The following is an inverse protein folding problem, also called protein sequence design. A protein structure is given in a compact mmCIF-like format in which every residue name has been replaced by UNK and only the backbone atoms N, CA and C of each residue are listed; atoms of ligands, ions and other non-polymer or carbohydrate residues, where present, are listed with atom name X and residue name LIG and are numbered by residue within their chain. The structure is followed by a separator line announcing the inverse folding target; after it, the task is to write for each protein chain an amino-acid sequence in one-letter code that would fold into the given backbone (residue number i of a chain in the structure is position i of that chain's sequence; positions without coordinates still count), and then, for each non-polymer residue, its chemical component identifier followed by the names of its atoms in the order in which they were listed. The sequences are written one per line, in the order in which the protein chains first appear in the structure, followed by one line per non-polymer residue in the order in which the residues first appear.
data_IF_991002159796
#
_entry.id   IF_991002159796
#
_cell.length_a   1.000
_cell.length_b   1.000
_cell.length_c   1.000
_cell.angle_alpha   90.00
_cell.angle_beta   90.00
_cell.angle_gamma   90.00
#
_symmetry.space_group_name_H-M   'P 1'
#
loop_
_entity.id
_entity.type
_entity.pdbx_description
1 polymer ?
#
# COMPACT_ATOMS: atom_id res chain seq x y z
N UNK A 1 -6.56 29.81 0.10
CA UNK A 1 -5.78 28.76 0.10
C UNK A 1 -6.53 27.56 1.10
N UNK A 2 -6.04 26.49 0.81
CA UNK A 2 -6.88 25.13 1.67
C UNK A 2 -6.34 25.12 2.16
N UNK A 3 -7.81 24.54 3.32
CA UNK A 3 -7.62 25.08 5.06
C UNK A 3 -6.71 23.72 5.71
N UNK A 4 -5.62 24.35 5.81
CA UNK A 4 -4.85 23.41 6.66
C UNK A 4 -5.44 22.89 8.01
N UNK A 5 -5.81 22.09 8.66
CA UNK A 5 -6.05 21.58 9.78
C UNK A 5 -5.02 21.76 10.50
N UNK A 6 -4.67 22.36 11.76
CA UNK A 6 -3.10 22.00 13.00
C UNK A 6 -3.57 20.47 13.12
N UNK A 7 -1.84 19.86 12.82
CA UNK A 7 -1.63 18.51 13.06
C UNK A 7 -1.59 18.47 15.03
N UNK A 8 -2.30 17.86 15.73
CA UNK A 8 -2.43 17.22 16.74
C UNK A 8 -1.18 16.30 16.75
N UNK A 9 0.19 16.14 17.02
CA UNK A 9 1.03 14.71 17.30
C UNK A 9 0.80 14.23 18.50
N UNK A 10 -0.23 13.30 19.07
CA UNK A 10 -0.05 12.75 19.63
C UNK A 10 0.60 11.31 19.50
N UNK A 11 1.64 10.88 19.45
CA UNK A 11 2.24 10.06 19.86
C UNK A 11 1.69 8.71 20.92
N UNK A 12 0.39 8.28 20.63
CA UNK A 12 0.45 7.00 21.56
C UNK A 12 -0.37 5.77 20.43
N UNK A 13 0.25 4.45 20.89
CA UNK A 13 -0.48 3.78 20.27
C UNK A 13 -1.98 3.23 20.70
N UNK A 14 -2.71 4.58 20.24
CA UNK A 14 -4.45 4.32 20.30
C UNK A 14 -4.56 3.53 19.71
N UNK A 15 -5.22 1.96 20.24
CA UNK A 15 -5.77 1.15 19.45
C UNK A 15 -7.41 2.13 18.82
N UNK A 16 -7.31 2.12 17.87
CA UNK A 16 -8.16 2.57 16.62
C UNK A 16 -9.75 1.85 17.40
N UNK A 17 -10.73 2.79 18.26
CA UNK A 17 -11.48 2.34 17.72
C UNK A 17 -12.40 1.85 16.97
N UNK A 18 -12.92 1.14 16.03
CA UNK A 18 -13.92 1.26 15.33
C UNK A 18 -15.19 1.22 14.98
N UNK A 19 -15.43 2.07 16.03
CA UNK A 19 -16.18 2.58 16.33
C UNK A 19 -16.53 4.60 16.24
N UNK A 20 -15.25 4.67 16.10
CA UNK A 20 -14.87 6.25 16.10
C UNK A 20 -14.67 6.98 14.97
N UNK A 21 -15.81 6.75 13.99
CA UNK A 21 -15.50 7.79 13.12
C UNK A 21 -14.27 8.73 12.83
N UNK A 22 -14.16 9.38 13.95
CA UNK A 22 -13.33 10.71 13.91
C UNK A 22 -11.60 10.61 13.70
N UNK A 23 -11.44 9.55 14.77
CA UNK A 23 -10.31 8.56 14.82
C UNK A 23 -10.23 7.71 13.61
N UNK A 24 -10.71 7.36 12.80
CA UNK A 24 -10.53 6.71 11.48
C UNK A 24 -9.93 8.01 11.00
N UNK A 25 -10.96 9.20 10.09
CA UNK A 25 -10.59 10.47 9.83
C UNK A 25 -9.17 10.63 10.40
N UNK A 26 -8.57 11.13 11.46
CA UNK A 26 -7.78 11.56 11.56
C UNK A 26 -5.78 10.60 11.35
N UNK A 27 -6.50 9.18 11.14
CA UNK A 27 -5.67 8.01 11.34
C UNK A 27 -5.45 8.48 9.84
N UNK A 28 -6.11 8.23 9.16
CA UNK A 28 -6.12 8.56 7.34
C UNK A 28 -5.37 9.69 6.85
N UNK A 29 -6.13 10.87 7.87
CA UNK A 29 -4.92 11.98 7.51
C UNK A 29 -3.56 12.25 7.86
N UNK A 30 -3.23 11.16 9.04
CA UNK A 30 -1.77 11.00 9.72
C UNK A 30 -1.27 9.51 8.27
N UNK A 31 -1.90 8.79 8.18
CA UNK A 31 -0.76 8.14 7.29
C UNK A 31 -0.49 9.15 5.43
N UNK A 32 -1.98 9.69 5.49
CA UNK A 32 -1.42 10.26 4.03
C UNK A 32 -0.32 11.87 3.98
N UNK A 33 -0.22 12.24 5.29
CA UNK A 33 0.63 13.38 5.50
C UNK A 33 2.43 12.63 5.67
N UNK A 34 2.00 10.99 6.04
CA UNK A 34 3.64 10.24 6.23
C UNK A 34 3.70 9.87 4.66
N UNK A 35 3.16 9.25 4.07
CA UNK A 35 3.51 8.33 2.62
C UNK A 35 4.22 9.00 2.05
N UNK A 36 4.71 10.35 1.84
CA UNK A 36 5.32 10.68 1.14
C UNK A 36 7.24 10.56 1.89
N UNK A 37 7.18 10.57 3.02
CA UNK A 37 8.62 10.32 3.80
C UNK A 37 8.88 9.10 3.83
N UNK A 38 8.07 7.61 3.43
CA UNK A 38 8.43 6.64 3.49
C UNK A 38 9.52 6.49 2.76
N UNK A 39 10.73 5.59 2.98
CA UNK A 39 11.79 5.77 2.44
C UNK A 39 11.77 3.93 1.95
N UNK A 40 12.46 3.53 0.98
CA UNK A 40 12.88 2.46 0.60
C UNK A 40 14.31 2.27 0.38
N UNK A 41 14.84 1.42 1.31
CA UNK A 41 16.33 1.02 1.58
C UNK A 41 16.80 0.53 0.03
N UNK A 42 17.96 0.01 -0.14
CA UNK A 42 18.52 -0.73 -0.94
C UNK A 42 18.59 -1.69 -1.06
N UNK A 43 18.95 -2.61 -0.19
CA UNK A 43 18.26 -4.05 0.75
C UNK A 43 17.06 -4.77 0.35
N UNK A 44 16.18 -3.54 0.78
CA UNK A 44 14.64 -4.21 0.33
C UNK A 44 14.31 -4.20 -1.32
N UNK A 45 15.13 -2.89 -1.76
CA UNK A 45 14.99 -2.79 -3.26
C UNK A 45 15.59 -3.77 -4.00
N UNK A 46 16.71 -4.24 -3.50
CA UNK A 46 17.33 -5.67 -4.07
C UNK A 46 16.29 -6.95 -4.15
N UNK A 47 15.58 -7.36 -2.81
CA UNK A 47 14.47 -8.32 -2.61
C UNK A 47 13.08 -8.45 -3.50
N UNK A 48 12.79 -6.96 -3.68
CA UNK A 48 11.79 -6.76 -4.72
C UNK A 48 11.69 -6.79 -6.09
N UNK A 49 13.33 -5.93 -6.68
CA UNK A 49 13.44 -6.64 -8.16
C UNK A 49 13.55 -8.37 -8.38
N UNK A 50 14.50 -9.31 -6.99
CA UNK A 50 14.44 -10.21 -7.51
C UNK A 50 12.62 -11.02 -7.50
N UNK A 51 11.95 -10.37 -6.48
CA UNK A 51 10.78 -11.29 -6.44
C UNK A 51 9.71 -10.68 -7.25
N UNK A 52 9.89 -9.64 -8.19
CA UNK A 52 9.53 -8.84 -9.10
C UNK A 52 9.89 -10.01 -10.59
N UNK A 53 11.08 -9.76 -10.49
CA UNK A 53 11.71 -11.00 -11.78
C UNK A 53 10.53 -12.19 -11.83
N UNK A 54 10.64 -13.03 -10.48
CA UNK A 54 9.95 -14.01 -10.46
C UNK A 54 8.50 -13.93 -10.66
N UNK A 55 7.85 -12.71 -10.12
CA UNK A 55 6.58 -12.27 -10.28
C UNK A 55 6.27 -12.17 -12.12
N UNK A 56 6.87 -11.85 -12.49
CA UNK A 56 7.30 -11.18 -14.34
C UNK A 56 6.83 -12.56 -15.39
N UNK A 57 7.26 -13.80 -14.75
CA UNK A 57 6.85 -15.07 -15.15
C UNK A 57 5.69 -15.90 -15.30
N UNK A 58 4.95 -15.53 -13.78
CA UNK A 58 2.82 -15.21 -13.82
C UNK A 58 2.15 -14.72 -14.35
N UNK A 59 2.84 -13.47 -14.38
CA UNK A 59 1.77 -12.35 -15.22
C UNK A 59 1.37 -12.96 -16.87
N UNK A 60 0.62 -12.18 -17.48
CA UNK A 60 0.13 -12.48 -19.04
C UNK A 60 0.48 -11.13 -19.46
N UNK A 61 0.88 -12.03 -20.85
CA UNK A 61 2.21 -10.96 -21.30
C UNK A 61 1.94 -9.51 -21.86
N UNK A 62 0.21 -9.70 -22.53
CA UNK A 62 -0.42 -8.57 -22.18
C UNK A 62 -0.25 -7.27 -20.81
N UNK A 63 0.32 -7.59 -19.64
CA UNK A 63 0.32 -6.72 -18.40
C UNK A 63 1.78 -5.64 -19.13
N UNK A 64 1.49 -4.18 -18.83
CA UNK A 64 2.24 -3.46 -18.48
C UNK A 64 3.18 -3.90 -17.40
N UNK A 65 4.57 -4.62 -17.19
CA UNK A 65 5.23 -4.93 -16.07
C UNK A 65 5.68 -3.34 -15.63
N UNK A 66 5.76 -2.62 -16.09
CA UNK A 66 6.74 -1.23 -15.25
C UNK A 66 5.57 -0.58 -14.91
N UNK A 67 4.19 -0.29 -15.71
CA UNK A 67 2.95 -0.21 -14.79
C UNK A 67 2.82 -0.76 -13.34
N UNK A 68 2.73 -1.79 -13.41
CA UNK A 68 2.22 -2.55 -12.36
C UNK A 68 3.27 -2.99 -11.64
N UNK A 69 4.67 -2.91 -11.65
CA UNK A 69 5.78 -2.45 -10.67
C UNK A 69 5.09 -1.35 -9.99
N UNK A 70 5.48 -0.45 -10.80
CA UNK A 70 4.88 1.14 -9.72
C UNK A 70 3.78 1.22 -8.77
N UNK A 71 2.81 0.60 -9.34
CA UNK A 71 1.49 0.12 -8.66
C UNK A 71 1.89 -0.50 -7.47
N UNK A 72 2.73 -1.44 -7.30
CA UNK A 72 3.06 -2.35 -6.66
C UNK A 72 3.91 -1.60 -5.60
N UNK A 73 5.33 -0.94 -5.96
CA UNK A 73 5.66 -0.05 -5.14
C UNK A 73 4.66 0.96 -4.25
N UNK A 74 3.76 1.81 -4.89
CA UNK A 74 3.05 2.53 -4.38
C UNK A 74 2.00 2.10 -3.41
N UNK A 75 1.52 0.88 -3.39
CA UNK A 75 1.00 0.49 -2.51
C UNK A 75 1.69 -0.55 -1.53
N UNK A 76 3.36 -0.70 -1.67
CA UNK A 76 4.21 -0.73 -0.47
C UNK A 76 4.25 0.16 0.97
N UNK A 77 4.26 1.52 -0.04
CA UNK A 77 4.81 2.62 0.44
C UNK A 77 3.02 2.81 1.73
N UNK A 78 1.98 3.01 0.83
CA UNK A 78 0.70 2.80 1.70
C UNK A 78 0.46 2.18 2.66
N UNK A 79 0.96 0.82 2.44
CA UNK A 79 0.99 -0.25 3.63
C UNK A 79 1.69 -0.06 4.52
N UNK A 80 2.94 0.52 4.02
CA UNK A 80 3.77 0.65 5.62
C UNK A 80 3.83 1.93 6.17
N UNK A 81 3.16 3.14 5.67
CA UNK A 81 2.44 4.30 6.09
C UNK A 81 1.22 3.80 6.74
N UNK A 82 0.47 3.12 6.42
CA UNK A 82 -0.78 2.64 7.38
C UNK A 82 -0.62 1.93 8.92
N UNK A 83 1.07 1.11 8.58
CA UNK A 83 1.44 0.20 10.01
C UNK A 83 2.03 0.98 10.89
N UNK A 84 2.41 2.60 10.52
CA UNK A 84 2.64 3.56 10.96
C UNK A 84 4.51 3.16 10.40
N UNK A 85 4.89 2.70 9.89
CA UNK A 85 6.63 1.85 9.45
C UNK A 85 6.83 3.55 8.54
N UNK A 86 8.08 3.96 8.88
CA UNK A 86 8.77 5.22 8.02
C UNK A 86 9.73 4.65 6.76
N UNK A 87 9.40 3.03 6.65
CA UNK A 87 10.03 2.47 5.91
C UNK A 87 9.68 1.61 5.18
N UNK A 88 9.83 1.35 4.22
CA UNK A 88 9.53 -0.22 3.18
C UNK A 88 9.77 -1.33 3.71
N UNK A 89 9.52 -2.32 4.63
CA UNK A 89 9.65 -3.64 4.60
C UNK A 89 9.57 -4.71 3.46
N UNK A 90 10.07 -5.67 3.14
CA UNK A 90 9.49 -6.55 1.90
C UNK A 90 8.40 -7.18 2.11
N UNK A 91 7.63 -7.07 3.49
CA UNK A 91 6.64 -7.59 4.02
C UNK A 91 5.05 -6.83 3.76
N UNK A 92 5.75 -5.63 3.77
CA UNK A 92 4.61 -4.64 2.92
C UNK A 92 4.39 -4.96 1.62
N UNK A 93 5.45 -5.11 0.68
CA UNK A 93 5.49 -5.55 -0.84
C UNK A 93 4.93 -6.94 -1.00
N UNK A 94 5.17 -7.70 0.00
CA UNK A 94 4.27 -8.87 -0.18
C UNK A 94 2.85 -8.70 -0.22
N UNK A 95 2.69 -8.04 1.14
CA UNK A 95 1.12 -7.44 1.08
C UNK A 95 0.26 -6.93 -0.11
N UNK A 96 1.55 -6.14 -0.68
CA UNK A 96 0.53 -5.40 -1.85
C UNK A 96 0.47 -5.95 -2.95
N UNK A 97 1.19 -7.10 -3.20
CA UNK A 97 1.33 -8.26 -4.42
C UNK A 97 -0.24 -9.37 -4.02
N UNK A 98 -0.26 -9.40 -2.51
CA UNK A 98 -1.47 -10.18 -2.39
C UNK A 98 -2.84 -9.76 -2.03
N UNK A 99 -2.65 -8.49 -1.99
CA UNK A 99 -3.99 -7.26 -2.24
C UNK A 99 -4.48 -7.26 -3.53
N UNK A 100 -3.25 -7.23 -4.78
CA UNK A 100 -3.40 -6.68 -6.28
C UNK A 100 -4.08 -8.27 -6.73
N UNK A 101 -3.39 -9.29 -6.43
CA UNK A 101 -4.58 -10.50 -6.57
C UNK A 101 -5.58 -10.86 -6.20
N UNK A 102 -6.05 -10.35 -5.15
CA UNK A 102 -7.23 -10.87 -4.22
C UNK A 102 -7.90 -9.40 -5.06
N UNK A 103 -7.71 -8.42 -5.37
CA UNK A 103 -8.29 -7.73 -6.21
C UNK A 103 -8.59 -8.08 -7.79
N UNK A 104 -7.84 -8.71 -8.48
CA UNK A 104 -8.25 -9.02 -10.12
C UNK A 104 -8.78 -10.30 -9.77
N UNK A 105 -8.25 -11.06 -9.19
CA UNK A 105 -9.75 -12.39 -8.79
C UNK A 105 -11.16 -11.58 -8.18
N UNK A 106 -11.45 -11.01 -7.31
CA UNK A 106 -12.99 -10.29 -6.70
C UNK A 106 -13.27 -9.65 -8.39
N UNK A 107 -12.62 -9.07 -9.14
CA UNK A 107 -12.92 -8.72 -10.25
C UNK A 107 -13.20 -9.29 -11.39
N UNK A 108 -12.74 -10.35 -11.39
CA UNK A 108 -12.84 -11.41 -12.72
C UNK A 108 -14.34 -12.21 -11.82
N UNK A 109 -14.19 -12.41 -10.51
CA UNK A 109 -15.51 -13.20 -10.43
C UNK A 109 -17.02 -12.13 -10.75
N UNK A 110 -16.92 -11.16 -10.09
CA UNK A 110 -17.44 -10.01 -10.76
C UNK A 110 -18.10 -9.95 -12.03
N UNK A 111 -17.03 -9.86 -12.95
CA UNK A 111 -17.67 -9.90 -14.43
C UNK A 111 -18.58 -11.33 -14.73
N UNK A 112 -17.59 -12.41 -14.44
CA UNK A 112 -18.21 -13.62 -14.58
C UNK A 112 -19.93 -13.70 -14.14
N UNK A 113 -20.44 -12.89 -13.46
CA UNK A 113 -21.47 -13.37 -12.90
C UNK A 113 -22.73 -12.48 -13.51
N UNK A 114 -22.11 -11.36 -13.92
CA UNK A 114 -22.78 -10.27 -14.66
C UNK A 114 -22.62 -10.97 -16.29
N UNK A 115 -21.97 -11.37 -16.80
CA UNK A 115 -22.59 -11.84 -18.23
C UNK A 115 -22.89 -13.61 -18.46
#
# INVERSE_FOLDING_TARGET
TPFRVPFLSNSTEAKLDPKSIEQKRHFIQQSRSTVSTVSLSDEVSKKIQDSFVTLCSTLDKKVDKAAYLNEMLIMSRLVASSSGSGVVEFEHWEHAVRMSAANTSAMSAWRSQHV
#
